data_IF_535481995821
#
_entry.id   IF_535481995821
#
_cell.length_a   1.000
_cell.length_b   1.000
_cell.length_c   1.000
_cell.angle_alpha   90.00
_cell.angle_beta   90.00
_cell.angle_gamma   90.00
#
_symmetry.space_group_name_H-M   'P 1'
#
loop_
_entity.id
_entity.type
_entity.pdbx_description
1 polymer ?
#
# COMPACT_ATOMS: atom_id res chain seq x y z
N UNK A 1 -48.79 43.04 6.13
CA UNK A 1 -48.92 41.57 5.63
C UNK A 1 -48.23 42.07 3.86
N UNK A 2 -47.49 40.34 4.56
CA UNK A 2 -46.60 40.58 3.04
C UNK A 2 -44.95 41.07 2.49
N UNK A 3 -44.35 40.96 3.96
CA UNK A 3 -42.99 40.24 4.27
C UNK A 3 -43.26 38.67 4.26
N UNK A 4 -42.07 38.27 3.44
CA UNK A 4 -42.07 36.67 3.54
C UNK A 4 -42.25 36.06 1.85
N UNK A 5 -41.19 36.34 1.43
CA UNK A 5 -40.58 35.47 -0.31
C UNK A 5 -39.43 35.53 -0.49
N UNK A 6 -38.38 36.24 0.11
CA UNK A 6 -37.07 36.08 -0.25
C UNK A 6 -35.96 35.15 0.66
N UNK A 7 -36.28 34.17 1.11
CA UNK A 7 -35.04 33.05 1.65
C UNK A 7 -35.22 31.90 1.56
N UNK A 8 -35.40 31.00 0.41
CA UNK A 8 -36.21 29.76 0.06
C UNK A 8 -35.35 29.33 -1.37
N UNK A 9 -33.85 29.92 -1.48
CA UNK A 9 -33.38 29.43 -2.47
C UNK A 9 -31.34 29.22 -2.11
N UNK A 10 -31.49 29.10 -0.94
CA UNK A 10 -29.56 29.04 -0.25
C UNK A 10 -29.27 28.25 0.75
N UNK A 11 -30.04 26.76 0.52
CA UNK A 11 -29.97 25.97 1.66
C UNK A 11 -29.78 24.36 0.84
N UNK A 12 -29.77 23.90 -0.25
CA UNK A 12 -29.54 22.65 -0.70
C UNK A 12 -28.33 22.61 -2.11
N UNK A 13 -27.11 23.11 -1.22
CA UNK A 13 -25.80 22.94 -2.21
C UNK A 13 -24.72 22.14 -1.39
N UNK A 14 -24.73 22.28 0.17
CA UNK A 14 -23.92 21.81 1.03
C UNK A 14 -23.78 20.02 1.34
N UNK A 15 -24.57 19.68 0.71
CA UNK A 15 -24.64 17.94 1.03
C UNK A 15 -24.16 16.73 0.48
N UNK A 16 -23.65 16.99 -0.65
CA UNK A 16 -22.79 16.29 -1.93
C UNK A 16 -21.63 16.32 -2.08
N UNK A 17 -20.75 16.94 -1.43
CA UNK A 17 -19.50 16.38 -0.77
C UNK A 17 -19.37 15.35 -0.73
N UNK A 18 -19.55 13.91 -1.65
CA UNK A 18 -18.86 13.11 -1.06
C UNK A 18 -17.51 12.97 -1.07
N UNK A 19 -16.78 12.33 0.19
CA UNK A 19 -15.40 12.33 -0.21
C UNK A 19 -14.61 12.34 -1.30
N UNK A 20 -14.20 13.09 -2.07
CA UNK A 20 -13.61 12.75 -3.53
C UNK A 20 -12.40 11.49 -2.73
N UNK A 21 -12.38 10.44 -3.61
CA UNK A 21 -11.52 9.26 -3.08
C UNK A 21 -10.32 9.73 -3.78
N UNK A 22 -9.55 9.94 -3.29
CA UNK A 22 -8.16 10.32 -3.60
C UNK A 22 -7.34 9.50 -4.27
N UNK A 23 -6.95 8.98 -5.38
CA UNK A 23 -5.99 7.81 -5.41
C UNK A 23 -5.04 8.26 -5.25
N UNK A 24 -3.59 7.52 -5.38
CA UNK A 24 -2.18 7.23 -5.23
C UNK A 24 -1.91 8.64 -5.60
N UNK A 25 -2.46 9.35 -6.31
CA UNK A 25 -1.74 10.68 -7.26
C UNK A 25 -2.36 11.81 -5.43
N UNK A 26 -3.64 11.73 -5.71
CA UNK A 26 -4.69 12.99 -5.00
C UNK A 26 -4.47 12.84 -3.60
N UNK A 27 -3.97 11.94 -2.66
CA UNK A 27 -4.07 11.64 -1.30
C UNK A 27 -3.10 12.29 -0.99
N UNK A 28 -2.61 13.35 -0.06
CA UNK A 28 -1.48 14.14 0.22
C UNK A 28 -0.73 12.87 1.08
N UNK A 29 0.43 13.76 0.74
CA UNK A 29 1.58 13.16 1.26
C UNK A 29 1.56 12.75 2.67
N UNK A 30 2.34 11.76 3.10
CA UNK A 30 2.47 11.94 4.59
C UNK A 30 3.81 12.15 5.44
N UNK A 31 3.66 12.66 6.08
CA UNK A 31 4.86 13.02 7.49
C UNK A 31 4.66 11.60 8.09
N UNK A 32 6.61 11.07 8.12
CA UNK A 32 6.52 10.01 9.07
C UNK A 32 6.41 10.16 10.14
N UNK A 33 5.96 8.95 11.61
CA UNK A 33 6.21 9.87 12.64
C UNK A 33 6.99 10.29 13.41
N UNK A 34 8.43 10.44 12.84
CA UNK A 34 9.24 11.18 13.13
C UNK A 34 9.52 12.60 12.78
N UNK A 35 8.56 13.12 12.04
CA UNK A 35 8.27 14.16 11.91
C UNK A 35 9.03 14.57 10.35
N UNK A 36 9.03 13.42 9.81
CA UNK A 36 9.59 14.28 8.33
C UNK A 36 8.87 13.78 7.25
N UNK A 37 9.21 14.93 5.97
CA UNK A 37 8.01 14.71 4.96
C UNK A 37 8.40 13.71 4.07
N UNK A 38 7.71 12.92 3.79
CA UNK A 38 7.64 12.03 2.69
C UNK A 38 7.38 12.65 1.36
N UNK A 39 8.41 11.87 0.08
CA UNK A 39 7.83 12.29 -0.81
C UNK A 39 7.58 10.79 -1.91
N UNK A 40 7.28 10.92 -3.01
CA UNK A 40 6.49 9.44 -3.80
C UNK A 40 7.91 9.33 -4.60
N UNK A 41 7.95 7.75 -4.42
CA UNK A 41 9.30 7.30 -4.97
C UNK A 41 8.98 6.34 -6.44
N UNK A 42 7.85 5.66 -5.85
CA UNK A 42 7.10 4.68 -7.25
C UNK A 42 5.75 4.54 -6.98
N UNK A 43 5.77 4.29 -7.92
CA UNK A 43 3.52 4.24 -7.98
C UNK A 43 3.40 2.21 -8.08
N UNK A 44 2.74 1.51 -7.75
CA UNK A 44 2.32 0.21 -7.80
C UNK A 44 1.23 0.12 -8.02
N UNK A 45 0.98 -0.33 -9.44
CA UNK A 45 -0.48 -0.99 -9.82
C UNK A 45 -0.43 -2.29 -9.08
N UNK A 46 -1.81 -2.81 -9.01
CA UNK A 46 -2.28 -3.95 -9.18
C UNK A 46 -1.51 -4.48 -7.70
N UNK A 47 -1.95 -3.96 -6.78
CA UNK A 47 -1.79 -4.47 -5.27
C UNK A 47 -2.68 -5.13 -4.94
N UNK A 48 -2.27 -6.30 -4.43
CA UNK A 48 -3.26 -7.57 -3.48
C UNK A 48 -2.93 -8.02 -2.45
N UNK A 49 -4.06 -8.09 -1.76
CA UNK A 49 -4.26 -8.40 -0.56
C UNK A 49 -5.60 -9.60 -0.47
N UNK A 50 -5.73 -10.60 -1.23
CA UNK A 50 -7.08 -11.26 -1.08
C UNK A 50 -6.54 -12.62 -1.30
N UNK A 51 -7.05 -13.78 -0.67
CA UNK A 51 -7.75 -15.15 -0.80
C UNK A 51 -5.84 -15.76 -0.70
N UNK A 52 -5.15 -15.13 0.08
CA UNK A 52 -3.50 -15.65 0.42
C UNK A 52 -2.72 -15.33 -0.37
N UNK A 53 -2.96 -14.05 -1.39
CA UNK A 53 -2.17 -13.97 -1.86
C UNK A 53 -2.11 -12.27 -1.47
N UNK A 54 -0.37 -11.56 -1.67
CA UNK A 54 0.03 -10.74 -0.60
C UNK A 54 0.97 -9.60 -1.80
N UNK A 55 1.10 -8.48 -1.50
CA UNK A 55 1.85 -7.96 -2.68
C UNK A 55 3.28 -7.60 -1.28
N UNK A 56 4.17 -7.80 -1.93
CA UNK A 56 5.38 -7.66 -1.33
C UNK A 56 6.29 -6.59 -2.11
N UNK A 57 6.77 -5.27 -1.63
CA UNK A 57 7.73 -3.97 -2.51
C UNK A 57 9.18 -4.68 -1.49
N UNK A 58 10.40 -4.32 -1.92
CA UNK A 58 11.47 -4.51 -1.53
C UNK A 58 11.93 -3.51 -2.03
N UNK A 59 12.33 -2.55 -1.25
CA UNK A 59 13.11 -1.59 -1.28
C UNK A 59 15.02 -1.31 -0.86
N UNK A 60 15.61 -1.08 -1.60
CA UNK A 60 16.89 -0.98 -1.37
C UNK A 60 17.08 1.03 -1.40
N UNK A 61 17.66 1.31 0.12
CA UNK A 61 18.17 2.53 -0.09
C UNK A 61 19.53 2.93 -0.34
N UNK A 62 19.43 3.98 -1.54
CA UNK A 62 20.99 3.97 -2.44
C UNK A 62 21.34 5.61 -2.03
N UNK A 63 20.53 6.07 -0.95
CA UNK A 63 20.97 7.61 -0.64
C UNK A 63 22.51 7.03 0.95
N UNK A 64 23.17 8.15 0.83
CA UNK A 64 24.58 7.90 1.36
C UNK A 64 23.94 8.67 3.24
N UNK A 65 22.51 8.32 3.60
CA UNK A 65 22.71 8.72 5.29
C UNK A 65 21.01 7.35 5.00
N UNK A 66 20.88 7.95 6.50
CA UNK A 66 19.43 6.93 6.82
C UNK A 66 18.14 7.75 6.44
N UNK A 67 16.97 6.72 5.60
CA UNK A 67 16.07 7.10 4.87
C UNK A 67 14.58 6.31 5.26
N UNK A 68 13.76 7.31 6.28
CA UNK A 68 12.49 6.32 6.11
C UNK A 68 12.08 6.64 4.65
N UNK A 69 11.34 4.60 4.92
CA UNK A 69 10.33 4.11 3.55
C UNK A 69 9.29 3.60 4.12
N UNK A 70 8.35 3.76 3.26
CA UNK A 70 6.45 3.66 3.53
C UNK A 70 5.63 3.10 2.18
N UNK A 71 4.70 2.53 2.53
CA UNK A 71 4.21 1.62 1.41
C UNK A 71 2.83 1.92 1.74
N UNK A 72 1.88 2.66 1.01
CA UNK A 72 0.83 3.31 1.35
C UNK A 72 0.14 2.28 0.61
N UNK A 73 -1.10 1.83 0.53
CA UNK A 73 -2.34 1.20 -0.21
C UNK A 73 -3.25 1.67 -0.50
N UNK A 74 -4.31 1.57 -1.43
CA UNK A 74 -5.65 2.25 -1.83
C UNK A 74 -6.27 0.70 -2.16
N UNK A 75 -7.50 0.81 -2.13
CA UNK A 75 -8.27 0.01 -2.82
C UNK A 75 -8.03 0.26 -4.41
N UNK A 76 -9.35 -0.40 -4.72
CA UNK A 76 -9.52 -0.25 -6.35
C UNK A 76 -10.22 0.93 -6.41
N UNK A 77 -11.05 1.57 -5.76
CA UNK A 77 -11.57 2.69 -5.40
C UNK A 77 -10.86 4.06 -5.23
N UNK A 78 -9.65 3.59 -4.96
CA UNK A 78 -8.57 5.10 -4.46
C UNK A 78 -8.73 5.50 -2.97
N UNK A 79 -9.80 4.43 -1.99
CA UNK A 79 -9.72 4.44 -0.31
C UNK A 79 -8.45 3.84 -0.06
N UNK A 80 -7.21 5.17 0.81
CA UNK A 80 -6.48 4.76 1.16
C UNK A 80 -6.30 3.61 2.60
N UNK A 81 -6.22 1.94 2.32
CA UNK A 81 -6.20 1.28 3.16
C UNK A 81 -5.07 1.56 4.64
N UNK A 82 -4.16 1.95 4.38
CA UNK A 82 -2.84 2.44 5.91
C UNK A 82 -2.37 3.50 5.76
N UNK A 83 -1.92 3.74 7.13
CA UNK A 83 -1.44 5.26 7.23
C UNK A 83 0.28 4.98 8.14
N UNK A 84 1.30 5.54 6.69
CA UNK A 84 2.90 5.51 7.00
C UNK A 84 2.51 6.61 8.40
N UNK A 85 1.93 7.76 8.38
CA UNK A 85 2.47 8.64 9.33
C UNK A 85 2.12 7.75 10.64
N UNK A 86 1.16 6.85 11.05
CA UNK A 86 1.10 6.12 12.49
C UNK A 86 2.20 4.64 12.05
N UNK A 87 3.43 4.87 11.23
CA UNK A 87 3.67 3.76 10.91
C UNK A 87 3.46 2.28 10.70
N UNK A 88 2.34 2.25 10.06
CA UNK A 88 1.65 1.26 9.64
C UNK A 88 2.12 1.17 7.89
N UNK A 89 2.84 0.48 7.45
CA UNK A 89 3.99 0.25 6.46
C UNK A 89 4.89 1.06 6.15
N UNK A 90 5.52 1.39 7.50
CA UNK A 90 6.54 2.32 7.78
C UNK A 90 7.66 1.71 8.83
N UNK A 91 8.85 2.28 7.62
CA UNK A 91 10.29 1.59 8.43
C UNK A 91 10.90 3.08 8.21
N UNK A 92 11.78 3.54 9.66
CA UNK A 92 12.50 4.55 9.77
C UNK A 92 13.67 3.98 9.84
N UNK A 93 14.53 5.32 9.40
CA UNK A 93 16.29 5.18 9.27
C UNK A 93 16.91 4.20 8.97
N UNK A 94 16.54 3.92 7.72
CA UNK A 94 16.54 2.50 6.61
C UNK A 94 17.82 2.91 6.32
N UNK A 95 19.30 2.09 6.90
CA UNK A 95 20.62 3.07 7.09
C UNK A 95 20.80 2.69 5.22
N UNK A 96 22.54 3.70 4.75
CA UNK A 96 23.04 3.23 3.41
C UNK A 96 23.03 1.95 2.94
N UNK A 97 22.45 1.72 1.68
CA UNK A 97 23.02 0.19 1.21
C UNK A 97 21.84 -1.16 1.76
N UNK A 98 21.01 -0.90 2.92
CA UNK A 98 19.96 -1.59 3.22
C UNK A 98 19.04 -1.84 2.75
N UNK A 99 18.35 -3.33 2.68
CA UNK A 99 17.09 -3.58 1.69
C UNK A 99 15.63 -3.60 2.71
N UNK A 100 15.18 -3.33 2.68
CA UNK A 100 13.69 -3.69 3.58
C UNK A 100 12.64 -3.87 2.35
N UNK A 101 11.17 -4.79 3.16
CA UNK A 101 10.44 -5.44 2.61
C UNK A 101 9.25 -5.42 3.33
N UNK A 102 8.20 -4.33 2.72
CA UNK A 102 7.16 -3.42 3.22
C UNK A 102 6.23 -4.71 2.46
N UNK A 103 5.17 -5.42 3.01
CA UNK A 103 4.07 -6.05 2.73
C UNK A 103 2.67 -6.13 3.04
N UNK A 104 1.60 -5.96 2.29
CA UNK A 104 0.05 -6.55 2.69
C UNK A 104 -0.01 -7.61 3.20
N UNK A 105 0.89 -8.88 3.75
CA UNK A 105 0.78 -9.76 4.73
C UNK A 105 1.80 -10.67 4.57
N UNK A 106 1.97 -11.62 5.78
CA UNK A 106 3.09 -12.49 5.97
C UNK A 106 3.10 -13.71 4.44
N UNK A 107 4.28 -13.92 4.33
CA UNK A 107 4.37 -14.92 3.03
C UNK A 107 5.08 -16.34 3.70
N UNK A 108 5.03 -17.52 2.86
CA UNK A 108 5.83 -18.20 3.71
C UNK A 108 7.48 -18.37 3.63
N UNK A 109 7.56 -17.69 1.73
CA UNK A 109 8.77 -17.75 1.08
C UNK A 109 10.14 -16.52 1.36
N UNK A 110 9.14 -15.01 1.23
CA UNK A 110 9.84 -13.96 1.75
C UNK A 110 9.93 -13.33 3.15
N UNK A 111 10.91 -12.30 3.37
CA UNK A 111 10.91 -11.88 4.83
C UNK A 111 10.38 -10.57 4.75
N UNK A 112 9.47 -10.45 5.56
CA UNK A 112 8.93 -8.83 6.12
C UNK A 112 9.17 -7.90 6.78
N UNK A 113 10.37 -6.98 6.91
CA UNK A 113 10.26 -6.06 7.65
C UNK A 113 9.10 -5.56 8.49
N UNK A 114 8.08 -4.94 7.47
CA UNK A 114 7.18 -4.57 7.96
C UNK A 114 5.25 -5.06 6.98
N UNK A 115 4.78 -5.53 7.68
CA UNK A 115 3.45 -5.72 7.40
C UNK A 115 2.22 -4.91 7.38
N UNK A 116 1.45 -4.71 6.25
CA UNK A 116 0.49 -3.40 6.75
C UNK A 116 -0.80 -4.42 7.03
N UNK A 117 -1.45 -3.52 8.10
CA UNK A 117 -2.55 -3.98 8.84
C UNK A 117 -3.88 -2.96 7.95
N UNK A 118 -4.86 -3.74 7.18
CA UNK A 118 -5.70 -2.89 6.00
C UNK A 118 -6.71 -1.90 7.48
N UNK A 119 -6.58 -0.53 7.41
CA UNK A 119 -7.81 0.47 8.21
C UNK A 119 -8.81 0.42 7.42
N UNK A 120 -9.88 0.49 7.75
CA UNK A 120 -11.23 0.71 7.80
C UNK A 120 -11.63 2.30 6.83
N UNK A 121 -12.49 1.85 5.68
CA UNK A 121 -13.01 0.87 5.52
C UNK A 121 -12.60 0.07 4.70
N UNK A 122 -11.01 0.08 4.29
CA UNK A 122 -10.35 -0.95 3.42
C UNK A 122 -10.44 -1.92 4.27
N UNK A 123 -10.87 -3.19 3.65
CA UNK A 123 -10.87 -5.09 4.34
C UNK A 123 -10.18 -5.66 3.70
N UNK A 124 -10.06 -5.60 1.99
CA UNK A 124 -9.52 -6.65 1.30
C UNK A 124 -8.58 -5.34 -0.03
N UNK A 125 -7.96 -5.87 -0.68
CA UNK A 125 -7.43 -5.26 -1.67
C UNK A 125 -7.17 -6.37 -3.18
N UNK A 126 -8.47 -6.54 -3.99
CA UNK A 126 -8.43 -7.55 -4.89
C UNK A 126 -7.79 -6.70 -6.03
N UNK A 127 -7.72 -5.46 -6.42
CA UNK A 127 -7.25 -4.78 -7.49
C UNK A 127 -6.96 -3.54 -6.99
N UNK A 128 -5.65 -3.41 -6.17
CA UNK A 128 -5.76 -2.05 -5.86
C UNK A 128 -4.87 -1.32 -6.53
N UNK A 129 -4.20 -0.49 -5.80
CA UNK A 129 -2.96 0.12 -6.24
C UNK A 129 -2.43 0.75 -4.48
N UNK A 130 -0.56 1.40 -4.86
CA UNK A 130 -0.10 1.67 -3.78
C UNK A 130 0.63 2.45 -4.41
N UNK A 131 1.80 3.03 -3.70
CA UNK A 131 3.03 4.60 -3.44
C UNK A 131 3.90 3.97 -2.81
N UNK A 132 5.11 4.01 -2.78
CA UNK A 132 5.90 3.84 -2.16
C UNK A 132 6.50 5.51 -1.60
N UNK A 133 6.72 5.66 -0.47
CA UNK A 133 7.11 7.39 -0.15
C UNK A 133 8.21 7.35 0.81
N UNK A 134 9.14 7.97 0.50
CA UNK A 134 9.94 8.04 1.69
C UNK A 134 10.64 9.68 1.43
N UNK A 135 11.70 9.51 2.73
CA UNK A 135 12.32 10.97 2.50
C UNK A 135 13.63 11.17 1.72
N UNK A 136 13.56 10.52 0.65
CA UNK A 136 14.95 10.58 -0.22
C UNK A 136 14.11 9.60 -1.36
N UNK A 137 14.68 10.33 -2.67
CA UNK A 137 14.10 9.76 -3.84
C UNK A 137 15.01 8.52 -4.31
N UNK A 138 16.37 8.31 -3.81
CA UNK A 138 17.43 7.63 -4.57
C UNK A 138 17.02 6.05 -3.20
N UNK A 139 15.98 5.56 -3.94
CA UNK A 139 16.12 3.84 -3.59
C UNK A 139 15.54 3.28 -5.04
N UNK A 140 15.54 2.22 -5.33
CA UNK A 140 15.52 1.11 -5.67
C UNK A 140 14.65 -0.30 -5.11
N UNK A 141 13.21 0.27 -5.76
CA UNK A 141 12.06 -0.65 -4.87
C UNK A 141 11.35 -1.35 -6.52
N UNK A 142 11.29 -2.45 -5.97
CA UNK A 142 10.46 -3.87 -6.79
C UNK A 142 9.16 -3.99 -6.31
N UNK A 143 8.09 -4.87 -6.67
CA UNK A 143 6.84 -5.20 -6.19
C UNK A 143 6.51 -6.11 -6.86
N UNK A 144 6.34 -7.41 -5.91
CA UNK A 144 5.89 -8.25 -6.67
C UNK A 144 4.75 -9.01 -5.84
N UNK A 145 3.83 -9.79 -6.40
CA UNK A 145 2.49 -10.81 -6.17
C UNK A 145 3.53 -12.30 -5.79
N UNK A 146 2.67 -12.36 -3.98
CA UNK A 146 3.39 -13.60 -3.98
C UNK A 146 2.21 -14.19 -3.00
N UNK A 147 2.24 -15.65 -3.32
CA UNK A 147 1.13 -16.23 -2.75
C UNK A 147 1.72 -16.77 -1.14
N UNK A 148 1.28 -16.58 -0.15
CA UNK A 148 0.93 -16.75 1.23
C UNK A 148 1.54 -18.16 1.68
N UNK A 149 1.03 -19.05 1.33
CA UNK A 149 0.72 -20.22 1.67
C UNK A 149 2.02 -21.21 1.51
N UNK A 150 2.45 -21.64 0.16
CA UNK A 150 3.28 -21.72 -0.25
C UNK A 150 4.86 -21.95 -0.56
N UNK A 151 5.39 -22.82 0.09
CA UNK A 151 6.63 -22.41 -0.20
C UNK A 151 7.51 -23.06 -1.22
N UNK A 152 8.75 -22.83 -1.85
CA UNK A 152 9.52 -23.12 -3.40
C UNK A 152 10.07 -24.67 -3.11
N UNK A 153 10.14 -25.72 -3.19
CA UNK A 153 10.40 -26.81 -2.83
C UNK A 153 11.21 -26.97 -3.95
N UNK A 154 12.95 -27.44 -3.84
CA UNK A 154 13.66 -27.82 -4.43
C UNK A 154 13.45 -29.40 -5.47
N UNK A 155 12.82 -29.64 -6.49
CA UNK A 155 12.61 -31.15 -7.03
C UNK A 155 13.76 -32.45 -6.40
N UNK A 156 14.94 -31.56 -6.11
CA UNK A 156 15.48 -32.81 -5.62
C UNK A 156 15.44 -33.17 -4.01
N UNK A 157 14.60 -32.22 -3.53
CA UNK A 157 13.86 -32.67 -2.36
C UNK A 157 13.29 -33.09 -2.17
N UNK A 158 11.99 -32.94 -3.15
CA UNK A 158 10.84 -33.38 -2.95
C UNK A 158 10.18 -33.72 -4.26
N UNK A 159 10.70 -34.99 -5.18
CA UNK A 159 10.48 -35.03 -6.59
C UNK A 159 8.99 -35.15 -7.04
N UNK A 160 8.14 -35.26 -5.97
CA UNK A 160 6.85 -36.03 -5.94
C UNK A 160 5.87 -34.64 -5.51
N UNK A 161 6.60 -33.37 -4.93
CA UNK A 161 5.36 -32.40 -5.01
C UNK A 161 5.63 -31.49 -5.95
N UNK A 162 4.17 -31.29 -6.49
CA UNK A 162 3.77 -31.00 -7.84
C UNK A 162 4.23 -29.24 -7.28
N UNK A 163 4.20 -28.30 -8.31
CA UNK A 163 4.27 -26.95 -7.73
C UNK A 163 2.83 -26.15 -7.84
N UNK A 164 2.99 -25.37 -7.30
CA UNK A 164 1.52 -24.31 -7.28
C UNK A 164 0.70 -24.62 -8.25
N UNK A 165 -0.56 -24.81 -8.79
CA UNK A 165 -1.24 -24.39 -9.82
C UNK A 165 -1.83 -22.63 -9.53
N UNK A 166 -1.06 -21.89 -10.42
CA UNK A 166 -1.83 -20.70 -9.96
C UNK A 166 -3.09 -20.40 -11.07
N UNK A 167 -3.60 -21.05 -11.76
CA UNK A 167 -5.42 -21.45 -12.40
C UNK A 167 -6.36 -21.02 -11.38
N UNK A 168 -6.35 -21.07 -10.10
CA UNK A 168 -7.69 -20.48 -9.26
C UNK A 168 -7.39 -19.04 -8.99
N UNK A 169 -6.89 -18.23 -9.31
CA UNK A 169 -6.77 -16.79 -9.39
C UNK A 169 -8.19 -16.42 -10.77
N UNK A 170 -9.05 -16.19 -10.19
CA UNK A 170 -10.25 -15.76 -10.60
C UNK A 170 -9.88 -14.44 -10.62
N UNK A 171 -9.62 -13.84 -11.53
CA UNK A 171 -9.40 -12.34 -12.28
C UNK A 171 -10.23 -12.20 -12.35
N UNK A 172 -11.51 -11.27 -11.56
CA UNK A 172 -12.40 -11.08 -12.04
C UNK A 172 -12.54 -9.15 -12.17
#
# INVERSE_FOLDING_TARGET
MRLLSTVLGLAVALGLVGPARAGVTDTPLPTFSDGHAAQVVALVPGVIKSDAIETDVICTNLAPVGVDIGFEVFSQAGVRGNRVSTGNGALLAVGPGRTVTVATGGTAVLHEDAVITLEAPVTELANGSGRVVATDVHLACNAFVVDSLHTVESPGKCPACKPPVLSNLNLS
#
